data_IF_347141041772
#
_entry.id   IF_347141041772
#
_cell.length_a   1.000
_cell.length_b   1.000
_cell.length_c   1.000
_cell.angle_alpha   90.00
_cell.angle_beta   90.00
_cell.angle_gamma   90.00
#
_symmetry.space_group_name_H-M   'P 1'
#
loop_
_entity.id
_entity.type
_entity.pdbx_description
1 polymer ?
#
# COMPACT_ATOMS: atom_id res chain seq x y z
N UNK A 1 -4.17 38.54 -45.71
CA UNK A 1 -4.71 37.73 -44.40
C UNK A 1 -3.78 37.06 -44.03
N UNK A 2 -3.50 37.40 -42.70
CA UNK A 2 -2.47 37.02 -42.09
C UNK A 2 -3.35 35.86 -40.78
N UNK A 3 -3.09 34.61 -40.86
CA UNK A 3 -3.37 33.39 -40.07
C UNK A 3 -2.06 33.24 -38.97
N UNK A 4 -3.05 34.02 -37.38
CA UNK A 4 -2.19 33.43 -36.25
C UNK A 4 -2.60 32.07 -35.71
N UNK A 5 -2.04 31.35 -35.26
CA UNK A 5 -1.85 30.69 -33.99
C UNK A 5 -3.06 30.26 -33.30
N UNK A 6 -2.92 29.21 -32.61
CA UNK A 6 -4.25 28.41 -31.83
C UNK A 6 -2.95 27.16 -31.68
N UNK A 7 -2.35 27.01 -31.68
CA UNK A 7 -1.65 25.61 -30.86
C UNK A 7 -1.91 25.67 -29.42
N UNK A 8 -3.26 24.76 -29.14
CA UNK A 8 -3.44 24.16 -28.20
C UNK A 8 -2.33 23.03 -27.78
N UNK A 9 -2.08 23.83 -26.92
CA UNK A 9 -0.56 23.22 -25.84
C UNK A 9 -1.25 22.48 -24.83
N UNK A 10 -2.03 21.20 -24.73
CA UNK A 10 -2.94 20.74 -23.93
C UNK A 10 -1.77 20.54 -22.88
N UNK A 11 -1.78 20.64 -21.77
CA UNK A 11 -1.21 20.59 -20.35
C UNK A 11 -2.01 19.38 -19.95
N UNK A 12 -0.97 18.64 -20.23
CA UNK A 12 -1.83 17.31 -19.52
C UNK A 12 -0.57 17.15 -18.50
N UNK A 13 -1.08 17.70 -17.00
CA UNK A 13 -0.74 18.02 -15.81
C UNK A 13 0.42 16.32 -15.20
N UNK A 14 1.45 16.57 -14.85
CA UNK A 14 1.79 15.65 -13.99
C UNK A 14 1.09 14.79 -13.20
N UNK A 15 1.07 13.35 -13.91
CA UNK A 15 1.00 12.34 -12.94
C UNK A 15 2.21 11.67 -12.68
N UNK A 16 3.13 12.35 -12.34
CA UNK A 16 4.68 11.62 -12.01
C UNK A 16 4.48 10.78 -10.74
N UNK A 17 4.38 9.68 -10.90
CA UNK A 17 4.20 8.35 -9.98
C UNK A 17 4.68 7.13 -10.69
N UNK A 18 5.12 7.26 -11.61
CA UNK A 18 5.89 5.72 -12.28
C UNK A 18 7.45 5.89 -12.32
N UNK A 19 8.25 4.83 -11.29
CA UNK A 19 9.35 3.89 -11.36
C UNK A 19 10.47 4.88 -11.29
N UNK A 20 10.45 5.84 -10.25
CA UNK A 20 11.41 6.89 -9.78
C UNK A 20 11.59 5.97 -8.60
N UNK A 21 12.86 5.37 -8.71
CA UNK A 21 13.56 3.97 -7.47
C UNK A 21 14.16 5.53 -6.47
N UNK A 22 13.01 5.83 -5.67
CA UNK A 22 13.60 6.79 -4.56
C UNK A 22 14.54 5.67 -3.68
N UNK A 23 15.73 6.73 -3.73
CA UNK A 23 16.90 6.08 -3.14
C UNK A 23 16.00 5.76 -1.52
N UNK A 24 17.17 4.36 -1.53
CA UNK A 24 17.10 4.16 0.13
C UNK A 24 17.06 5.33 0.78
N UNK A 25 16.54 5.49 1.67
CA UNK A 25 16.95 5.90 2.52
C UNK A 25 17.73 5.95 4.21
N UNK A 26 18.80 7.23 4.02
CA UNK A 26 19.93 6.86 4.94
C UNK A 26 19.44 6.61 6.43
N UNK A 27 19.72 5.49 6.56
CA UNK A 27 19.27 5.14 8.49
C UNK A 27 20.93 5.50 9.31
N UNK A 28 20.88 6.23 10.24
CA UNK A 28 22.14 6.99 11.28
C UNK A 28 23.11 5.97 11.80
N UNK A 29 21.65 4.87 11.90
CA UNK A 29 21.92 3.12 13.18
C UNK A 29 20.29 3.17 13.46
N UNK A 30 20.73 1.99 14.38
CA UNK A 30 19.54 0.79 14.69
C UNK A 30 19.78 0.46 15.95
N UNK A 31 18.55 0.70 16.78
CA UNK A 31 19.01 0.27 18.17
C UNK A 31 17.70 -0.82 18.16
N UNK A 32 17.96 -1.78 19.50
CA UNK A 32 16.58 -2.38 19.79
C UNK A 32 15.91 -1.98 21.05
N UNK A 33 14.93 -1.72 21.28
CA UNK A 33 14.36 -1.69 22.74
C UNK A 33 13.42 -2.82 22.95
N UNK A 34 13.69 -3.74 22.16
CA UNK A 34 13.10 -5.19 22.24
C UNK A 34 13.97 -6.22 22.67
N UNK A 35 13.48 -7.72 22.67
CA UNK A 35 14.17 -8.75 22.65
C UNK A 35 13.91 -9.10 21.72
N UNK A 36 15.11 -9.74 20.52
CA UNK A 36 14.80 -10.77 19.38
C UNK A 36 14.12 -11.71 19.52
N UNK A 37 12.92 -12.32 18.90
CA UNK A 37 12.12 -13.28 19.45
C UNK A 37 13.09 -14.65 19.57
N UNK A 38 12.56 -15.40 20.29
CA UNK A 38 13.41 -17.10 20.17
C UNK A 38 12.29 -18.08 19.79
N UNK A 39 12.64 -18.72 19.64
CA UNK A 39 11.60 -20.08 19.15
C UNK A 39 11.26 -20.04 17.45
N UNK A 40 11.57 -19.18 16.39
CA UNK A 40 11.28 -19.35 15.29
C UNK A 40 11.62 -20.39 14.52
N UNK A 41 10.60 -20.57 13.40
CA UNK A 41 10.99 -22.06 12.76
C UNK A 41 12.18 -21.43 12.07
N UNK A 42 12.96 -22.80 11.92
CA UNK A 42 14.07 -23.10 10.33
C UNK A 42 13.80 -23.25 9.77
N UNK A 43 12.47 -23.25 8.96
CA UNK A 43 12.42 -23.36 7.50
C UNK A 43 10.84 -22.35 7.89
N UNK A 44 10.44 -21.37 6.33
CA UNK A 44 9.35 -21.11 5.85
C UNK A 44 8.98 -20.84 5.01
N UNK A 45 7.88 -20.90 4.36
CA UNK A 45 7.03 -21.25 2.97
C UNK A 45 7.59 -20.21 2.41
N UNK A 46 7.73 -20.50 0.78
CA UNK A 46 7.92 -19.45 -0.29
C UNK A 46 6.40 -19.60 -1.07
N UNK A 47 6.05 -18.54 -1.25
CA UNK A 47 4.73 -18.70 -2.32
C UNK A 47 5.31 -18.46 -3.59
N UNK A 48 4.61 -18.51 -4.86
CA UNK A 48 4.65 -18.90 -5.66
C UNK A 48 3.49 -17.72 -6.40
N UNK A 49 3.73 -16.94 -6.99
CA UNK A 49 2.58 -15.73 -7.82
C UNK A 49 2.08 -16.95 -9.06
N UNK A 50 1.07 -17.18 -8.73
CA UNK A 50 -0.18 -17.67 -9.80
C UNK A 50 -1.01 -16.65 -10.75
N UNK A 51 -1.50 -17.19 -11.73
CA UNK A 51 -2.67 -16.68 -12.29
C UNK A 51 -3.83 -15.95 -11.62
N UNK A 52 -4.33 -15.00 -11.58
CA UNK A 52 -5.58 -14.83 -11.11
C UNK A 52 -6.84 -15.51 -11.77
N UNK A 53 -7.69 -15.79 -10.67
CA UNK A 53 -8.65 -17.09 -11.57
C UNK A 53 -9.71 -16.11 -12.58
N UNK A 54 -9.64 -14.90 -12.14
CA UNK A 54 -10.18 -13.52 -12.96
C UNK A 54 -9.45 -12.84 -14.35
N UNK A 55 -9.99 -12.89 -15.35
CA UNK A 55 -9.25 -12.17 -16.41
C UNK A 55 -9.04 -10.51 -16.05
N UNK A 56 -7.55 -9.93 -16.31
CA UNK A 56 -7.80 -8.63 -15.88
C UNK A 56 -8.89 -7.79 -16.21
N UNK A 57 -9.24 -7.62 -17.65
CA UNK A 57 -10.78 -7.04 -17.88
C UNK A 57 -11.64 -7.51 -17.21
N UNK A 58 -11.87 -8.56 -16.71
CA UNK A 58 -12.99 -8.86 -16.13
C UNK A 58 -13.47 -8.15 -14.83
N UNK A 59 -12.19 -8.28 -14.40
CA UNK A 59 -11.61 -7.73 -12.96
C UNK A 59 -11.58 -6.53 -13.29
N UNK A 60 -11.17 -5.72 -14.07
CA UNK A 60 -11.29 -4.27 -13.94
C UNK A 60 -12.60 -3.64 -14.23
N UNK A 61 -13.74 -4.20 -15.40
CA UNK A 61 -15.05 -4.00 -15.30
C UNK A 61 -15.30 -4.33 -13.86
N UNK A 62 -15.48 -4.88 -13.21
CA UNK A 62 -16.40 -5.67 -11.78
C UNK A 62 -15.84 -4.71 -10.64
N UNK A 63 -14.80 -4.20 -10.90
CA UNK A 63 -14.36 -3.30 -10.25
C UNK A 63 -14.98 -1.80 -10.00
N UNK A 64 -15.15 -1.37 -11.33
CA UNK A 64 -15.51 0.28 -11.85
C UNK A 64 -17.09 0.05 -11.76
N UNK A 65 -17.70 -0.95 -11.94
CA UNK A 65 -19.34 -1.56 -11.22
C UNK A 65 -19.33 -1.45 -10.14
N UNK A 66 -18.54 -1.81 -9.34
CA UNK A 66 -18.94 -2.10 -7.91
C UNK A 66 -18.42 -0.84 -7.02
N UNK A 67 -17.62 0.58 -7.72
CA UNK A 67 -17.22 1.33 -6.88
C UNK A 67 -18.35 2.66 -7.44
N UNK A 68 -19.49 1.81 -8.93
CA UNK A 68 -19.96 3.10 -9.37
C UNK A 68 -20.11 3.67 -10.82
N UNK A 69 -18.99 3.57 -10.99
CA UNK A 69 -17.82 3.81 -12.10
C UNK A 69 -19.06 3.72 -13.62
N UNK A 70 -20.11 4.22 -14.35
CA UNK A 70 -20.34 3.58 -15.29
C UNK A 70 -20.09 3.96 -16.68
N UNK A 71 -19.98 3.43 -17.73
CA UNK A 71 -19.41 3.09 -19.02
C UNK A 71 -18.32 3.06 -19.42
N UNK A 72 -17.31 2.93 -20.60
CA UNK A 72 -16.49 2.66 -20.99
C UNK A 72 -15.32 3.63 -20.01
N UNK A 73 -14.01 2.96 -19.90
CA UNK A 73 -13.12 3.35 -19.49
C UNK A 73 -12.56 4.49 -20.81
N UNK A 74 -11.53 5.76 -20.16
CA UNK A 74 -11.16 6.89 -20.69
C UNK A 74 -9.86 6.52 -21.08
N UNK A 75 -9.47 5.84 -20.72
CA UNK A 75 -7.89 5.25 -21.30
C UNK A 75 -7.95 3.77 -20.96
N UNK A 76 -6.74 3.23 -21.68
CA UNK A 76 -6.51 1.91 -21.89
C UNK A 76 -5.34 2.11 -22.39
N UNK A 77 -4.12 0.86 -21.73
CA UNK A 77 -2.77 0.54 -22.22
C UNK A 77 -2.25 -0.87 -21.77
N UNK A 78 -1.28 -0.79 -22.96
CA UNK A 78 -0.87 -2.60 -22.44
C UNK A 78 0.52 -2.03 -22.58
N UNK A 79 0.68 -0.92 -22.85
CA UNK A 79 2.25 -0.69 -22.80
C UNK A 79 3.00 -0.93 -21.22
N UNK A 80 2.60 -1.11 -20.32
CA UNK A 80 2.88 -1.43 -18.96
C UNK A 80 3.48 -3.06 -19.28
N UNK A 81 3.60 -3.47 -17.66
CA UNK A 81 3.92 -4.86 -17.21
C UNK A 81 2.73 -5.37 -17.68
N UNK A 82 1.55 -4.45 -16.83
CA UNK A 82 0.18 -4.86 -16.75
C UNK A 82 -0.53 -4.22 -17.35
N UNK A 83 -1.59 -4.60 -17.88
CA UNK A 83 -2.55 -3.96 -18.59
C UNK A 83 -3.40 -2.71 -17.40
N UNK A 84 -3.54 -1.69 -17.93
CA UNK A 84 -4.15 -0.56 -17.35
C UNK A 84 -5.29 -0.04 -17.70
N UNK A 85 -6.09 0.09 -16.90
CA UNK A 85 -7.65 1.00 -17.45
C UNK A 85 -7.82 1.99 -16.15
N UNK A 86 -8.05 3.45 -17.16
CA UNK A 86 -8.81 4.24 -16.04
C UNK A 86 -9.92 4.30 -16.38
N UNK A 87 -10.94 5.44 -15.15
CA UNK A 87 -12.33 5.78 -15.75
C UNK A 87 -12.22 6.99 -15.23
N UNK A 88 -12.76 7.96 -15.07
CA UNK A 88 -12.99 9.24 -14.85
C UNK A 88 -14.43 9.50 -14.50
N UNK A 89 -14.49 10.52 -13.84
CA UNK A 89 -15.71 10.93 -13.51
C UNK A 89 -16.04 12.03 -13.82
N UNK A 90 -17.21 13.32 -13.92
CA UNK A 90 -17.43 14.36 -14.62
C UNK A 90 -16.46 15.42 -14.15
N UNK A 91 -16.16 16.19 -14.85
CA UNK A 91 -14.97 17.26 -15.04
C UNK A 91 -14.81 17.88 -13.41
N UNK A 92 -13.92 17.78 -13.15
CA UNK A 92 -13.56 18.96 -11.73
C UNK A 92 -14.36 17.91 -10.40
N UNK A 93 -14.81 17.11 -10.47
CA UNK A 93 -15.18 15.53 -9.74
C UNK A 93 -14.36 15.19 -8.99
N UNK A 94 -12.70 14.95 -8.94
CA UNK A 94 -11.87 14.06 -8.32
C UNK A 94 -11.94 13.10 -8.46
N UNK A 95 -13.55 12.67 -9.17
CA UNK A 95 -13.52 10.61 -8.87
C UNK A 95 -12.43 10.25 -10.66
N UNK A 96 -12.15 9.60 -10.10
CA UNK A 96 -11.27 8.69 -10.84
C UNK A 96 -10.47 6.85 -10.35
N UNK A 97 -10.79 6.07 -11.22
CA UNK A 97 -10.39 4.73 -10.68
C UNK A 97 -9.12 4.33 -11.97
N UNK A 98 -7.85 3.66 -11.62
CA UNK A 98 -7.14 4.05 -12.63
C UNK A 98 -6.86 1.89 -11.84
N UNK A 99 -6.80 0.66 -12.53
CA UNK A 99 -7.01 -0.58 -12.60
C UNK A 99 -5.59 -1.19 -13.27
N UNK A 100 -4.31 -1.59 -12.53
CA UNK A 100 -3.74 -2.47 -13.11
C UNK A 100 -3.58 -3.72 -12.63
N UNK A 101 -4.03 -4.45 -14.20
CA UNK A 101 -4.29 -5.75 -14.04
C UNK A 101 -5.10 -6.28 -13.43
N UNK A 102 -5.21 -6.86 -12.72
CA UNK A 102 -5.74 -8.24 -11.90
C UNK A 102 -5.15 -8.17 -9.95
N UNK A 103 -4.17 -6.88 -10.35
CA UNK A 103 -3.51 -6.93 -9.04
C UNK A 103 -3.38 -5.54 -7.93
N UNK A 104 -3.44 -4.73 -8.80
CA UNK A 104 -3.63 -3.03 -7.57
C UNK A 104 -4.71 -2.60 -8.51
N UNK A 105 -5.36 -1.59 -8.14
CA UNK A 105 -6.01 -0.24 -8.31
C UNK A 105 -6.44 0.84 -7.26
N UNK A 106 -6.15 2.17 -7.88
CA UNK A 106 -6.40 3.16 -6.66
C UNK A 106 -7.79 3.81 -7.87
N UNK A 107 -8.56 4.25 -6.44
CA UNK A 107 -9.58 5.03 -6.58
C UNK A 107 -9.67 6.34 -5.60
N UNK A 108 -9.92 7.48 -6.38
CA UNK A 108 -9.92 8.57 -5.89
C UNK A 108 -11.57 8.98 -5.75
N UNK A 109 -12.01 8.94 -4.51
CA UNK A 109 -13.39 9.57 -4.55
C UNK A 109 -14.41 8.51 -5.10
N UNK A 110 -14.77 7.40 -4.83
CA UNK A 110 -15.44 6.34 -5.59
C UNK A 110 -16.84 6.84 -5.75
N UNK A 111 -17.94 6.78 -6.87
CA UNK A 111 -19.14 7.52 -6.32
C UNK A 111 -19.76 7.00 -5.70
N UNK A 112 -19.86 5.82 -5.33
CA UNK A 112 -20.72 4.87 -4.11
C UNK A 112 -19.58 4.98 -3.15
N UNK A 113 -19.37 5.78 -3.07
CA UNK A 113 -18.05 5.88 -1.84
C UNK A 113 -19.05 5.88 -0.39
N UNK A 114 -20.19 6.32 -0.22
CA UNK A 114 -20.83 6.38 1.05
C UNK A 114 -21.08 4.83 1.61
N UNK A 115 -20.85 4.78 2.75
CA UNK A 115 -20.69 3.63 4.17
C UNK A 115 -21.79 3.14 4.41
N UNK A 116 -22.99 4.64 4.53
CA UNK A 116 -23.99 4.67 5.81
C UNK A 116 -23.60 4.67 7.44
N UNK A 117 -22.55 4.73 7.71
CA UNK A 117 -21.91 4.98 9.37
C UNK A 117 -22.49 6.00 10.18
N UNK A 118 -22.09 7.14 9.35
CA UNK A 118 -22.33 8.65 9.54
C UNK A 118 -21.25 8.76 10.19
N UNK A 119 -20.86 9.89 11.37
CA UNK A 119 -20.30 10.77 11.93
C UNK A 119 -19.24 9.45 12.34
N UNK A 120 -17.61 9.46 12.18
CA UNK A 120 -16.81 8.40 12.83
C UNK A 120 -16.05 9.47 13.78
N UNK A 121 -16.36 8.71 14.99
CA UNK A 121 -15.38 9.33 16.19
C UNK A 121 -14.49 8.11 16.88
N UNK A 122 -14.53 6.90 16.40
CA UNK A 122 -13.43 5.86 17.02
C UNK A 122 -12.73 4.91 15.62
N UNK A 123 -11.33 4.82 16.41
CA UNK A 123 -10.63 3.53 15.47
C UNK A 123 -11.64 2.53 14.71
N UNK A 124 -12.66 2.13 15.56
CA UNK A 124 -13.31 0.75 15.69
C UNK A 124 -14.51 0.81 14.81
N UNK A 125 -14.55 2.44 14.48
CA UNK A 125 -16.11 2.27 14.31
C UNK A 125 -15.30 2.54 12.38
N UNK A 126 -13.99 3.35 12.53
CA UNK A 126 -13.16 3.61 10.91
C UNK A 126 -13.23 2.59 10.62
N UNK A 127 -12.76 1.08 11.46
CA UNK A 127 -12.41 -0.03 11.30
C UNK A 127 -13.68 -0.71 10.44
N UNK A 128 -14.89 -0.50 11.10
CA UNK A 128 -16.25 -1.39 10.79
C UNK A 128 -17.50 -0.74 9.60
N UNK A 129 -16.91 0.40 9.58
CA UNK A 129 -17.65 1.27 8.38
C UNK A 129 -17.34 0.71 7.15
N UNK A 130 -15.77 0.73 6.13
CA UNK A 130 -15.17 0.58 5.08
C UNK A 130 -14.91 -1.01 5.07
N UNK A 131 -14.89 -2.26 6.37
CA UNK A 131 -15.26 -3.60 6.64
C UNK A 131 -16.65 -4.04 5.70
N UNK A 132 -17.50 -3.24 6.44
CA UNK A 132 -18.80 -3.72 5.47
C UNK A 132 -19.57 -3.61 4.07
N UNK A 133 -18.88 -2.21 4.25
CA UNK A 133 -18.72 -1.52 2.61
C UNK A 133 -17.82 -2.61 1.66
N UNK A 134 -16.96 -2.85 1.00
CA UNK A 134 -15.93 -3.55 1.48
C UNK A 134 -16.19 -4.98 0.73
N UNK A 135 -16.85 -5.90 1.59
CA UNK A 135 -17.08 -7.10 1.89
C UNK A 135 -18.50 -7.17 1.34
N UNK A 136 -19.45 -6.00 1.27
CA UNK A 136 -20.64 -6.11 0.73
C UNK A 136 -20.39 -6.06 -1.03
N UNK A 137 -19.37 -5.17 -1.38
CA UNK A 137 -18.43 -5.52 -3.08
C UNK A 137 -17.86 -6.32 -3.67
N UNK A 138 -17.54 -7.85 -2.57
CA UNK A 138 -16.82 -8.77 -2.16
C UNK A 138 -15.14 -8.26 -2.98
N UNK A 139 -14.83 -6.95 -2.34
CA UNK A 139 -13.78 -5.90 -2.45
C UNK A 139 -12.68 -6.33 -1.51
N UNK A 140 -12.93 -6.84 -0.37
CA UNK A 140 -11.93 -7.25 0.98
C UNK A 140 -11.39 -8.75 1.13
N UNK A 141 -10.52 -9.16 0.18
CA UNK A 141 -10.01 -10.36 0.67
C UNK A 141 -10.18 -10.64 2.34
N UNK A 142 -9.85 -12.47 1.84
CA UNK A 142 -10.22 -13.06 3.24
C UNK A 142 -8.91 -13.01 3.69
N UNK A 143 -7.80 -12.93 2.92
CA UNK A 143 -6.36 -13.02 3.78
C UNK A 143 -6.40 -11.24 4.19
N UNK A 144 -6.72 -10.39 4.14
CA UNK A 144 -6.98 -9.10 4.55
C UNK A 144 -7.76 -8.79 5.56
N UNK A 145 -8.86 -9.56 6.04
CA UNK A 145 -10.01 -9.45 6.75
C UNK A 145 -9.57 -9.12 8.32
N UNK A 146 -8.72 -10.04 8.60
CA UNK A 146 -8.31 -10.47 10.41
C UNK A 146 -7.27 -9.34 10.48
N UNK A 147 -7.04 -8.81 10.13
CA UNK A 147 -5.63 -7.51 10.67
C UNK A 147 -5.85 -5.94 10.21
N UNK A 148 -6.98 -5.39 10.40
CA UNK A 148 -6.96 -4.02 10.37
C UNK A 148 -7.06 -2.94 11.19
N UNK A 149 -6.50 -1.72 10.99
CA UNK A 149 -6.06 -0.98 11.54
C UNK A 149 -6.58 0.50 11.38
N UNK A 150 -7.00 1.26 12.19
CA UNK A 150 -7.25 2.91 11.91
C UNK A 150 -6.45 3.96 12.45
N UNK A 151 -6.42 5.03 11.94
CA UNK A 151 -5.33 5.96 12.48
C UNK A 151 -5.93 7.33 11.88
N UNK A 152 -6.67 8.10 12.60
CA UNK A 152 -6.68 9.52 12.01
C UNK A 152 -5.64 10.34 11.46
N UNK A 153 -6.13 11.12 10.34
CA UNK A 153 -5.38 11.41 10.03
C UNK A 153 -6.02 13.15 9.57
N UNK A 154 -5.08 14.60 9.37
CA UNK A 154 -5.55 15.80 9.07
C UNK A 154 -4.33 16.26 7.99
N UNK A 155 -4.87 16.67 7.11
CA UNK A 155 -4.76 17.11 5.61
C UNK A 155 -4.84 18.76 5.84
N UNK A 156 -2.65 19.13 6.29
CA UNK A 156 -2.84 20.37 6.85
C UNK A 156 -2.27 21.12 7.42
N UNK A 157 -2.59 22.37 7.87
CA UNK A 157 -2.60 22.77 9.18
C UNK A 157 -3.52 23.17 10.06
N UNK A 158 -3.40 23.04 10.93
CA UNK A 158 -5.12 22.73 11.92
C UNK A 158 -5.81 23.98 11.70
N UNK A 159 -4.85 25.30 11.54
CA UNK A 159 -5.67 26.66 11.24
C UNK A 159 -6.39 26.59 9.71
N UNK A 160 -6.26 25.75 8.78
CA UNK A 160 -6.37 25.78 7.13
C UNK A 160 -8.14 25.45 7.42
N UNK A 161 -8.30 26.17 6.36
CA UNK A 161 -10.03 25.90 6.22
C UNK A 161 -10.31 24.89 5.35
N UNK A 162 -9.15 24.42 4.29
CA UNK A 162 -8.92 23.00 3.55
C UNK A 162 -8.81 21.78 4.81
N UNK A 163 -8.36 21.89 6.10
CA UNK A 163 -8.21 21.00 6.85
C UNK A 163 -9.38 19.57 6.95
N UNK A 164 -8.87 18.88 6.55
CA UNK A 164 -9.62 17.65 6.34
C UNK A 164 -9.29 16.64 7.69
N UNK A 165 -10.18 16.53 8.98
CA UNK A 165 -10.31 15.10 9.43
C UNK A 165 -10.96 13.76 8.62
N UNK A 166 -10.08 13.02 8.83
CA UNK A 166 -10.39 11.47 8.74
C UNK A 166 -9.73 10.42 8.88
N UNK A 167 -9.78 9.47 8.62
CA UNK A 167 -9.39 8.13 9.02
C UNK A 167 -8.87 7.51 8.07
N UNK A 168 -7.67 6.89 7.86
CA UNK A 168 -6.92 5.70 7.43
C UNK A 168 -6.70 4.59 7.87
N UNK A 169 -7.54 3.75 7.21
CA UNK A 169 -7.63 2.67 7.55
C UNK A 169 -7.14 1.53 6.89
N UNK A 170 -6.85 0.47 7.19
CA UNK A 170 -5.70 -0.28 6.47
C UNK A 170 -5.92 -2.28 7.15
N UNK A 171 -6.60 -2.57 5.86
CA UNK A 171 -6.58 -4.02 6.21
C UNK A 171 -5.41 -5.02 5.30
N UNK A 172 -4.66 -5.25 6.50
CA UNK A 172 -3.17 -5.75 5.94
C UNK A 172 -3.41 -7.09 5.59
N UNK A 173 -2.69 -7.60 4.67
CA UNK A 173 -2.59 -8.85 3.99
C UNK A 173 -1.44 -9.34 5.07
N UNK A 174 -2.34 -11.17 5.53
CA UNK A 174 -1.63 -12.20 5.96
C UNK A 174 -2.13 -13.52 5.23
N UNK A 175 -0.26 -14.07 4.92
CA UNK A 175 -0.04 -15.53 4.64
C UNK A 175 0.13 -16.30 5.55
N UNK A 176 -0.51 -17.48 5.75
CA UNK A 176 -0.96 -18.21 6.93
C UNK A 176 -0.50 -17.76 8.37
N UNK A 177 -1.00 -16.57 8.64
CA UNK A 177 -0.83 -15.48 10.08
C UNK A 177 0.16 -14.98 9.90
N UNK A 178 0.92 -15.07 8.58
CA UNK A 178 2.54 -13.84 8.57
C UNK A 178 2.04 -12.81 7.55
N UNK A 179 2.44 -11.82 8.52
CA UNK A 179 2.66 -10.26 7.32
C UNK A 179 3.05 -9.85 6.57
N UNK A 180 2.14 -9.46 5.41
CA UNK A 180 2.96 -9.10 3.98
C UNK A 180 3.03 -7.72 4.06
N UNK A 181 3.86 -7.03 3.96
CA UNK A 181 4.43 -5.78 3.94
C UNK A 181 4.74 -5.44 2.17
N UNK A 182 4.56 -4.12 2.01
CA UNK A 182 4.77 -3.62 0.83
C UNK A 182 5.92 -1.94 0.78
N UNK A 183 5.85 -1.39 -0.66
CA UNK A 183 6.64 -0.10 -0.46
C UNK A 183 5.55 0.87 -0.73
N UNK A 184 5.87 1.80 -0.21
CA UNK A 184 5.64 3.73 -0.16
C UNK A 184 3.91 3.89 -0.38
N UNK A 185 2.88 3.67 -1.67
CA UNK A 185 2.30 3.93 -1.76
C UNK A 185 0.99 3.43 -1.82
N UNK A 186 1.59 1.67 -2.11
CA UNK A 186 0.66 0.99 -1.77
C UNK A 186 0.54 0.18 -0.56
N UNK A 187 -0.11 0.32 0.53
CA UNK A 187 -0.02 -0.72 1.62
C UNK A 187 -0.46 -1.90 1.62
N UNK A 188 0.62 -2.67 1.63
CA UNK A 188 0.33 -4.77 1.03
C UNK A 188 -1.41 -4.97 1.08
N UNK A 189 -2.24 -5.43 0.92
CA UNK A 189 -3.77 -5.68 1.40
C UNK A 189 -4.54 -4.01 0.50
N UNK A 190 -5.63 -3.64 1.47
CA UNK A 190 -6.55 -2.61 1.23
C UNK A 190 -6.42 -1.42 1.85
N UNK A 191 -6.09 -0.33 1.54
CA UNK A 191 -6.32 0.79 2.32
C UNK A 191 -7.19 1.62 1.73
N UNK A 192 -8.26 2.17 3.13
CA UNK A 192 -9.29 3.24 2.57
C UNK A 192 -8.97 4.70 3.47
N UNK A 193 -9.33 5.64 2.59
CA UNK A 193 -9.07 6.94 3.47
C UNK A 193 -10.88 7.10 3.15
N UNK A 194 -11.66 7.63 4.71
CA UNK A 194 -12.48 7.93 5.31
C UNK A 194 -12.57 9.70 5.29
N UNK A 195 -13.62 9.94 5.29
CA UNK A 195 -14.23 11.58 5.69
C UNK A 195 -14.88 11.80 7.41
N UNK A 196 -14.65 12.93 7.42
CA UNK A 196 -15.48 12.79 8.75
C UNK A 196 -17.06 12.11 9.04
N UNK A 197 -17.34 11.62 7.80
CA UNK A 197 -18.75 11.62 7.77
C UNK A 197 -18.83 9.79 7.46
N UNK A 198 -17.86 9.32 7.26
CA UNK A 198 -17.53 7.76 7.16
C UNK A 198 -17.73 7.68 5.43
N UNK A 199 -17.46 8.71 4.18
CA UNK A 199 -17.74 8.59 3.16
C UNK A 199 -16.34 8.03 2.78
N UNK A 200 -15.71 6.95 1.77
CA UNK A 200 -14.78 6.54 1.27
C UNK A 200 -14.33 7.76 0.35
N UNK A 201 -13.39 8.32 0.50
CA UNK A 201 -12.88 9.50 -0.77
C UNK A 201 -11.51 8.67 -1.00
N UNK A 202 -10.65 8.00 -0.42
CA UNK A 202 -9.64 7.32 -1.59
C UNK A 202 -9.81 5.59 -0.71
N UNK A 203 -9.36 4.73 -1.94
CA UNK A 203 -9.10 3.23 -1.73
C UNK A 203 -7.98 2.88 -2.80
N UNK A 204 -7.39 2.14 -1.94
CA UNK A 204 -5.84 1.56 -2.58
C UNK A 204 -6.00 0.01 -2.37
N UNK A 205 -5.64 -0.66 -3.79
CA UNK A 205 -5.96 -2.19 -3.36
C UNK A 205 -4.43 -2.49 -4.00
N UNK A 206 -3.76 -3.93 -3.49
CA UNK A 206 -2.85 -4.38 -3.67
C UNK A 206 -2.47 -5.80 -3.38
N UNK A 207 -2.70 -6.40 -3.92
CA UNK A 207 -2.95 -8.04 -3.97
C UNK A 207 -2.71 -8.65 -5.16
N UNK A 208 -1.38 -10.06 -5.10
CA UNK A 208 -1.55 -10.91 -6.46
C UNK A 208 -2.27 -12.41 -5.64
N UNK A 209 -2.84 -13.02 -6.58
CA UNK A 209 -2.50 -14.53 -6.01
C UNK A 209 -1.35 -15.62 -6.01
N UNK A 210 -1.38 -16.13 -5.24
CA UNK A 210 -0.11 -16.65 -4.56
C UNK A 210 -0.99 -18.20 -4.03
N UNK A 211 0.15 -19.11 -4.01
CA UNK A 211 -0.30 -20.76 -3.36
C UNK A 211 1.12 -20.90 -3.07
N UNK A 212 1.41 -21.23 -2.17
CA UNK A 212 2.36 -22.11 -1.21
C UNK A 212 3.31 -23.43 -2.52
N UNK A 213 4.76 -23.41 -2.32
CA UNK A 213 4.83 -23.76 -3.25
C UNK A 213 6.50 -24.57 -2.44
N UNK A 214 7.22 -24.20 -1.90
CA UNK A 214 8.08 -25.08 -1.26
C UNK A 214 8.53 -24.34 0.39
N UNK A 215 9.68 -24.86 0.65
CA UNK A 215 9.94 -24.62 2.04
C UNK A 215 11.58 -24.66 1.42
N UNK A 216 12.03 -23.39 2.65
CA UNK A 216 13.16 -22.64 2.46
C UNK A 216 13.87 -22.61 3.71
N UNK A 217 14.88 -23.29 4.10
CA UNK A 217 15.71 -22.85 5.19
C UNK A 217 15.58 -21.18 5.24
N UNK A 218 15.50 -21.40 6.75
CA UNK A 218 15.95 -19.43 7.09
C UNK A 218 16.61 -19.25 7.93
N UNK A 219 17.53 -18.11 7.90
CA UNK A 219 19.03 -18.04 9.09
C UNK A 219 18.13 -17.35 10.41
N UNK A 220 18.91 -17.39 11.19
CA UNK A 220 18.48 -17.20 12.66
C UNK A 220 18.40 -15.78 13.08
N UNK A 221 17.54 -14.95 13.49
CA UNK A 221 17.49 -13.74 13.83
C UNK A 221 18.45 -12.40 14.34
N UNK A 222 19.21 -13.38 14.47
CA UNK A 222 20.73 -12.66 14.94
C UNK A 222 21.09 -12.62 13.65
N UNK A 223 21.44 -13.44 13.16
CA UNK A 223 22.07 -13.11 11.59
C UNK A 223 21.17 -12.09 11.19
N UNK A 224 20.17 -12.26 11.03
CA UNK A 224 19.62 -10.81 10.21
C UNK A 224 19.62 -9.82 10.92
N UNK A 225 19.56 -9.50 12.43
CA UNK A 225 19.63 -8.18 13.23
C UNK A 225 21.13 -7.62 12.76
N UNK A 226 22.66 -8.91 12.34
CA UNK A 226 23.67 -8.33 12.13
C UNK A 226 24.12 -7.53 10.81
N UNK A 227 22.82 -8.45 9.78
CA UNK A 227 22.81 -8.05 8.37
C UNK A 227 21.76 -6.52 8.41
N UNK A 228 21.28 -6.17 9.47
CA UNK A 228 20.49 -4.99 8.88
C UNK A 228 21.42 -3.94 9.53
N UNK A 229 22.29 -4.42 10.68
CA UNK A 229 23.07 -3.39 11.41
C UNK A 229 24.51 -2.64 10.19
N UNK A 230 24.71 -4.12 9.45
CA UNK A 230 26.21 -4.12 8.60
C UNK A 230 25.97 -3.85 7.05
N UNK A 231 24.54 -4.38 6.50
CA UNK A 231 24.46 -3.70 4.90
C UNK A 231 22.75 -2.88 5.00
N UNK A 232 22.22 -2.87 6.04
CA UNK A 232 20.57 -2.34 5.97
C UNK A 232 19.66 -3.55 5.26
N UNK A 233 18.85 -2.55 5.15
CA UNK A 233 17.81 -3.78 5.04
C UNK A 233 17.53 -3.88 3.40
N UNK A 234 17.04 -4.78 2.73
CA UNK A 234 16.46 -4.51 1.65
C UNK A 234 15.97 -3.61 0.92
N UNK A 235 14.41 -3.64 1.98
CA UNK A 235 13.74 -2.06 1.76
C UNK A 235 13.12 -1.93 2.95
N UNK A 236 12.49 -0.72 2.63
CA UNK A 236 11.71 0.17 3.63
C UNK A 236 10.45 0.28 3.88
N UNK A 237 9.74 0.00 4.49
CA UNK A 237 8.38 0.75 4.43
C UNK A 237 8.27 2.11 5.07
N UNK A 238 7.31 3.01 5.52
CA UNK A 238 6.79 4.40 6.08
C UNK A 238 5.70 4.22 5.95
N UNK A 239 5.21 4.55 6.79
CA UNK A 239 4.13 5.16 7.13
C UNK A 239 4.22 6.70 7.50
N UNK A 240 3.94 7.38 6.11
CA UNK A 240 3.95 8.93 6.28
C UNK A 240 5.05 9.06 4.82
N UNK A 241 5.15 10.25 4.41
CA UNK A 241 6.43 10.89 3.41
C UNK A 241 7.57 10.23 4.10
N UNK A 242 7.87 10.07 2.79
CA UNK A 242 9.96 9.43 2.77
C UNK A 242 10.17 10.29 2.85
N UNK A 243 11.74 10.59 3.95
CA UNK A 243 12.28 11.48 3.57
C UNK A 243 13.85 10.73 3.11
N UNK A 244 14.97 11.59 2.40
CA UNK A 244 15.95 10.69 2.04
C UNK A 244 17.15 10.34 3.58
N UNK A 245 17.06 10.66 4.27
CA UNK A 245 17.89 10.56 5.74
C UNK A 245 16.65 10.57 7.26
N UNK A 246 17.24 9.57 7.82
CA UNK A 246 16.38 9.29 9.03
C UNK A 246 17.84 9.60 10.28
N UNK A 247 17.26 9.67 11.55
CA UNK A 247 18.41 9.55 12.83
C UNK A 247 18.26 7.98 13.19
N UNK A 248 18.28 7.92 14.36
CA UNK A 248 18.23 6.57 14.62
C UNK A 248 16.97 6.02 14.61
N UNK A 249 17.15 4.61 14.02
CA UNK A 249 15.39 3.68 14.09
C UNK A 249 15.47 2.46 15.03
N UNK A 250 14.74 3.04 16.18
CA UNK A 250 14.44 2.24 17.21
C UNK A 250 13.52 1.04 17.17
N UNK A 251 13.79 -0.04 17.04
CA UNK A 251 13.20 -1.17 16.56
C UNK A 251 12.33 -1.45 17.99
N UNK A 252 10.84 -1.99 18.25
CA UNK A 252 9.85 -2.44 19.32
C UNK A 252 9.11 -3.68 18.32
N UNK A 253 9.76 -3.95 17.41
CA UNK A 253 8.85 -5.70 17.51
C UNK A 253 9.73 -5.67 16.24
N UNK A 254 10.05 -7.53 15.95
CA UNK A 254 10.57 -8.44 14.98
C UNK A 254 9.67 -9.57 14.82
N UNK A 255 9.48 -9.64 13.37
CA UNK A 255 8.51 -10.69 12.84
C UNK A 255 8.61 -11.24 11.72
N UNK A 256 8.58 -12.52 11.18
CA UNK A 256 8.36 -12.97 10.32
C UNK A 256 7.79 -13.02 9.61
N UNK A 257 7.67 -12.43 8.48
CA UNK A 257 6.57 -11.80 6.96
C UNK A 257 7.25 -12.29 5.77
N UNK A 258 6.71 -11.31 4.87
CA UNK A 258 6.42 -11.55 3.64
C UNK A 258 6.96 -9.93 2.93
N UNK A 259 7.50 -9.72 1.82
CA UNK A 259 7.23 -8.76 1.21
C UNK A 259 6.20 -8.29 -0.43
N UNK A 260 5.51 -7.67 -0.55
CA UNK A 260 4.72 -7.59 -2.29
C UNK A 260 5.51 -6.52 -2.71
N UNK A 261 5.97 -7.03 -3.96
CA UNK A 261 6.79 -5.92 -4.51
C UNK A 261 5.93 -4.36 -5.43
N UNK A 262 6.35 -3.69 -5.82
CA UNK A 262 6.06 -2.83 -6.63
C UNK A 262 4.63 -3.31 -7.67
N UNK A 263 4.09 -2.33 -8.67
CA UNK A 263 2.86 -2.47 -9.15
C UNK A 263 3.39 -1.34 -10.35
N UNK A 264 2.92 -1.80 -11.58
CA UNK A 264 3.67 -0.57 -12.65
C UNK A 264 4.93 -0.57 -13.18
N UNK A 265 6.17 -1.54 -12.78
CA UNK A 265 7.04 -2.00 -13.34
C UNK A 265 7.00 -2.91 -13.92
N UNK A 266 8.34 -2.65 -15.01
CA UNK A 266 8.89 -3.72 -16.17
C UNK A 266 8.99 -5.54 -15.09
N UNK A 267 9.57 -4.87 -13.91
CA UNK A 267 9.43 -6.55 -13.23
C UNK A 267 8.58 -7.08 -12.54
N UNK A 268 8.33 -8.06 -12.53
CA UNK A 268 7.00 -8.71 -12.21
C UNK A 268 7.89 -9.57 -11.00
N UNK A 269 7.07 -9.30 -9.46
CA UNK A 269 7.47 -10.33 -8.83
C UNK A 269 6.92 -11.36 -9.23
N UNK A 270 7.34 -12.96 -8.66
CA UNK A 270 7.04 -14.13 -9.31
C UNK A 270 7.63 -14.87 -7.98
N UNK A 271 7.83 -14.37 -6.79
CA UNK A 271 7.84 -15.27 -5.72
C UNK A 271 7.78 -14.15 -4.13
N UNK A 272 7.22 -14.55 -2.99
CA UNK A 272 7.27 -14.39 -2.12
C UNK A 272 8.05 -15.06 -1.08
N UNK A 273 9.02 -14.22 -0.96
CA UNK A 273 10.14 -15.30 0.37
C UNK A 273 10.02 -14.75 1.07
N UNK A 274 10.24 -15.21 2.23
CA UNK A 274 10.21 -14.81 3.71
C UNK A 274 11.23 -13.67 4.14
N UNK A 275 11.27 -13.06 5.03
CA UNK A 275 11.88 -11.63 5.76
C UNK A 275 11.54 -11.26 7.26
N UNK A 276 12.92 -11.18 8.06
CA UNK A 276 12.91 -10.38 9.06
C UNK A 276 12.29 -9.13 8.92
N UNK A 277 11.20 -8.82 9.39
CA UNK A 277 10.75 -7.27 9.26
C UNK A 277 10.65 -7.41 10.52
N UNK A 278 11.47 -5.68 10.77
CA UNK A 278 12.30 -4.96 12.06
C UNK A 278 11.42 -3.97 11.90
N UNK A 279 10.46 -3.85 13.07
CA UNK A 279 8.95 -2.33 12.93
C UNK A 279 9.80 -1.97 14.21
N UNK A 280 9.47 -0.59 14.13
CA UNK A 280 10.14 0.43 15.06
C UNK A 280 9.60 1.92 14.44
N UNK A 281 10.30 3.08 15.35
CA UNK A 281 10.15 4.12 14.74
C UNK A 281 11.41 4.89 14.79
N UNK A 282 11.76 5.86 13.52
CA UNK A 282 12.94 6.65 12.86
C UNK A 282 12.79 7.88 13.25
N UNK A 283 13.71 8.07 13.85
CA UNK A 283 13.82 10.49 14.02
C UNK A 283 13.67 10.92 12.72
N UNK A 284 12.71 11.88 12.19
CA UNK A 284 12.81 12.55 11.52
C UNK A 284 13.85 13.57 11.50
N UNK A 285 14.56 13.36 10.87
CA UNK A 285 15.66 15.02 11.10
C UNK A 285 15.43 16.58 11.45
N UNK A 286 16.23 17.27 12.12
CA UNK A 286 15.46 18.61 12.60
C UNK A 286 14.34 18.90 13.04
N UNK A 287 14.47 18.33 13.86
CA UNK A 287 12.98 17.90 15.03
C UNK A 287 11.33 17.66 14.07
N UNK A 288 11.51 16.79 13.39
CA UNK A 288 10.43 16.75 12.24
C UNK A 288 9.48 15.57 13.27
N UNK A 289 10.06 15.02 14.59
CA UNK A 289 9.30 13.86 15.58
C UNK A 289 9.79 12.50 15.04
N UNK A 290 9.51 11.27 15.15
CA UNK A 290 9.26 10.47 14.17
C UNK A 290 8.05 9.69 13.34
N UNK A 291 8.63 8.61 12.87
CA UNK A 291 8.15 8.20 11.65
C UNK A 291 8.26 6.62 11.71
N UNK A 292 6.84 5.72 11.39
CA UNK A 292 6.55 4.39 11.99
C UNK A 292 7.23 4.05 10.60
N UNK A 293 8.31 2.52 11.01
CA UNK A 293 8.77 1.88 9.79
C UNK A 293 9.09 1.12 9.93
N UNK A 294 9.08 0.22 8.41
CA UNK A 294 9.59 -1.43 8.92
C UNK A 294 10.70 -1.55 8.08
N UNK A 295 11.58 -2.10 8.37
CA UNK A 295 12.92 -2.58 7.83
C UNK A 295 12.92 -3.96 7.69
N UNK A 296 12.72 -4.40 6.16
CA UNK A 296 12.65 -5.60 5.69
C UNK A 296 14.54 -6.28 5.02
N UNK A 297 14.33 -7.61 5.99
CA UNK A 297 15.56 -8.14 6.07
C UNK A 297 15.48 -9.52 5.26
N UNK A 298 16.16 -9.96 4.09
CA UNK A 298 15.77 -11.34 3.38
C UNK A 298 16.00 -12.65 4.62
N UNK A 299 14.99 -13.49 4.72
CA UNK A 299 15.14 -14.58 6.00
C UNK A 299 16.12 -15.71 5.84
N UNK A 300 16.56 -16.10 4.31
CA UNK A 300 16.63 -16.86 3.32
C UNK A 300 18.38 -16.81 2.92
N UNK A 301 18.95 -17.69 3.24
CA UNK A 301 19.93 -17.84 3.06
C UNK A 301 20.98 -17.87 1.61
#
# INVERSE_FOLDING_TARGET
MRRTAGSMTLLLAMVLTLGACVPRPHIAGYQLDTELPQGLPDQAPIYRVVEAPTLAADWAWHLAAALGFEGEPVAYSEAAAQPEWTWAGPLHSGKELTVYGNIAFGCSSPPDGDTGAGTIETAEEAVAAPRAWLTARDLLPADCADDARAWPYQTGPDESRLTRHGWEVCFRRRLDGLPVGSRCVWRGGVSVDLDPQGRVIGLRYKRREVERDSLVPIKTVEEAWQELQTRGPAFFDTEGPTFPEYGIFTITEVVLGYYEGPVGTAEVQKQFKPHYIFIGKAEIPKGGGEMRMAAYVPAWK
#
